data_IF_532293163379
#
_entry.id   IF_532293163379
#
_cell.length_a   1.000
_cell.length_b   1.000
_cell.length_c   1.000
_cell.angle_alpha   90.00
_cell.angle_beta   90.00
_cell.angle_gamma   90.00
#
_symmetry.space_group_name_H-M   'P 1'
#
loop_
_entity.id
_entity.type
_entity.pdbx_description
1 polymer ?
2 water ?
#
# COMPACT_ATOMS: atom_id res chain seq x y z
N UNK A 1 6.18 -17.90 1.50
CA UNK A 1 5.77 -16.54 1.22
C UNK A 1 5.13 -16.44 -0.17
N UNK A 2 4.21 -15.48 -0.32
CA UNK A 2 3.55 -15.26 -1.59
C UNK A 2 4.51 -14.70 -2.64
N UNK A 3 5.39 -13.80 -2.21
CA UNK A 3 6.37 -13.16 -3.09
C UNK A 3 7.79 -13.63 -2.78
N UNK A 4 8.61 -13.65 -3.82
CA UNK A 4 10.06 -13.72 -3.64
C UNK A 4 10.68 -12.56 -4.42
N UNK A 5 11.51 -11.76 -3.75
CA UNK A 5 12.04 -10.57 -4.41
C UNK A 5 13.55 -10.68 -4.62
N UNK A 6 14.09 -9.76 -5.42
CA UNK A 6 15.53 -9.66 -5.55
C UNK A 6 16.05 -9.03 -4.26
N UNK A 7 17.38 -9.00 -4.06
CA UNK A 7 17.92 -8.49 -2.79
C UNK A 7 17.20 -7.22 -2.30
N UNK A 8 16.87 -7.21 -1.01
CA UNK A 8 16.01 -6.17 -0.45
C UNK A 8 16.74 -4.85 -0.19
N UNK A 9 18.07 -4.86 -0.27
CA UNK A 9 18.83 -3.64 -0.01
C UNK A 9 19.76 -3.33 -1.19
N UNK A 10 19.50 -2.21 -1.86
CA UNK A 10 20.23 -1.85 -3.06
C UNK A 10 20.86 -0.47 -2.92
N UNK A 11 22.12 -0.35 -3.33
CA UNK A 11 22.79 0.94 -3.42
C UNK A 11 23.01 1.29 -4.88
N UNK A 12 22.64 2.51 -5.26
CA UNK A 12 22.78 2.94 -6.65
C UNK A 12 23.31 4.37 -6.69
N UNK A 13 24.17 4.65 -7.66
CA UNK A 13 24.67 6.01 -7.84
C UNK A 13 23.84 6.71 -8.91
N UNK A 14 23.92 8.04 -8.95
CA UNK A 14 23.15 8.79 -9.92
C UNK A 14 23.42 8.30 -11.34
N UNK A 15 22.35 8.11 -12.12
CA UNK A 15 22.48 7.73 -13.52
C UNK A 15 22.58 6.24 -13.77
N UNK A 16 22.70 5.45 -12.71
CA UNK A 16 22.82 4.00 -12.83
C UNK A 16 21.48 3.36 -13.17
N UNK A 17 21.54 2.18 -13.79
CA UNK A 17 20.34 1.41 -14.07
C UNK A 17 20.13 0.39 -12.96
N UNK A 18 18.96 0.42 -12.34
CA UNK A 18 18.61 -0.51 -11.26
C UNK A 18 17.45 -1.39 -11.71
N UNK A 19 17.57 -2.70 -11.53
CA UNK A 19 16.51 -3.62 -11.92
C UNK A 19 16.04 -4.43 -10.71
N UNK A 20 14.74 -4.34 -10.41
CA UNK A 20 14.16 -5.03 -9.27
C UNK A 20 13.23 -6.15 -9.74
N UNK A 21 13.10 -7.19 -8.94
CA UNK A 21 12.27 -8.33 -9.31
C UNK A 21 11.36 -8.77 -8.16
N UNK A 22 10.09 -9.02 -8.48
CA UNK A 22 9.24 -9.76 -7.56
C UNK A 22 8.59 -10.91 -8.31
N UNK A 23 8.76 -12.12 -7.77
CA UNK A 23 8.14 -13.31 -8.34
C UNK A 23 6.91 -13.62 -7.52
N UNK A 24 5.77 -13.79 -8.19
CA UNK A 24 4.56 -14.24 -7.53
C UNK A 24 4.51 -15.75 -7.70
N UNK A 25 4.71 -16.48 -6.60
CA UNK A 25 4.77 -17.94 -6.64
C UNK A 25 3.37 -18.53 -6.79
N UNK A 26 3.31 -19.77 -7.27
CA UNK A 26 2.04 -20.51 -7.35
C UNK A 26 1.03 -19.72 -8.18
N UNK A 27 1.41 -19.42 -9.40
CA UNK A 27 0.70 -18.46 -10.24
C UNK A 27 -0.21 -19.13 -11.27
N UNK A 28 -0.98 -18.31 -11.98
CA UNK A 28 -1.73 -18.80 -13.14
C UNK A 28 -1.77 -17.71 -14.21
N UNK A 29 -2.48 -17.97 -15.31
CA UNK A 29 -2.50 -17.02 -16.42
C UNK A 29 -3.14 -15.68 -16.05
N UNK A 30 -3.85 -15.63 -14.93
CA UNK A 30 -4.53 -14.41 -14.49
C UNK A 30 -3.68 -13.56 -13.56
N UNK A 31 -2.56 -14.12 -13.10
CA UNK A 31 -1.73 -13.46 -12.09
C UNK A 31 -1.31 -12.06 -12.54
N UNK A 32 -1.49 -11.09 -11.66
CA UNK A 32 -1.12 -9.72 -11.96
C UNK A 32 -0.37 -9.17 -10.78
N UNK A 33 0.31 -8.05 -11.00
CA UNK A 33 1.10 -7.45 -9.96
C UNK A 33 1.20 -5.95 -10.19
N UNK A 34 1.10 -5.17 -9.12
CA UNK A 34 1.26 -3.73 -9.22
C UNK A 34 2.53 -3.31 -8.51
N UNK A 35 3.33 -2.48 -9.15
CA UNK A 35 4.49 -1.89 -8.50
C UNK A 35 4.09 -0.61 -7.77
N UNK A 36 4.48 -0.54 -6.50
CA UNK A 36 4.21 0.62 -5.65
C UNK A 36 5.52 1.19 -5.15
N UNK A 37 5.48 2.45 -4.72
CA UNK A 37 6.67 3.13 -4.23
C UNK A 37 6.30 3.93 -2.98
N UNK A 38 7.20 3.96 -2.00
CA UNK A 38 7.00 4.89 -0.88
C UNK A 38 8.25 5.73 -0.69
N UNK A 39 8.05 7.02 -0.46
CA UNK A 39 9.16 7.96 -0.29
C UNK A 39 9.90 7.74 1.03
N UNK A 40 11.18 8.13 1.07
CA UNK A 40 11.96 8.16 2.30
C UNK A 40 11.47 9.32 3.15
N UNK A 41 12.00 9.47 4.36
CA UNK A 41 11.60 10.58 5.21
C UNK A 41 10.32 10.27 5.95
N UNK A 42 9.45 11.27 6.12
CA UNK A 42 8.22 11.07 6.89
C UNK A 42 7.33 10.05 6.19
N UNK A 43 6.60 9.27 6.99
CA UNK A 43 5.66 8.29 6.44
C UNK A 43 4.60 9.00 5.60
N UNK A 44 4.34 8.47 4.40
CA UNK A 44 3.36 9.08 3.51
C UNK A 44 2.78 8.01 2.61
N UNK A 45 1.63 8.29 2.01
CA UNK A 45 0.94 7.26 1.24
C UNK A 45 1.76 6.75 0.06
N UNK A 46 1.65 5.45 -0.22
CA UNK A 46 2.31 4.81 -1.37
C UNK A 46 1.85 5.45 -2.67
N UNK A 47 2.70 5.31 -3.68
CA UNK A 47 2.44 5.84 -5.01
C UNK A 47 2.34 4.66 -5.98
N UNK A 48 1.24 4.61 -6.73
CA UNK A 48 1.04 3.57 -7.74
C UNK A 48 1.96 3.86 -8.93
N UNK A 49 2.74 2.87 -9.36
CA UNK A 49 3.58 3.03 -10.54
C UNK A 49 2.99 2.37 -11.78
N UNK A 50 2.65 1.09 -11.68
CA UNK A 50 2.04 0.38 -12.81
C UNK A 50 1.42 -0.94 -12.41
N UNK A 51 0.52 -1.41 -13.27
CA UNK A 51 -0.15 -2.69 -13.10
C UNK A 51 0.33 -3.55 -14.26
N UNK A 52 0.74 -4.78 -13.96
CA UNK A 52 1.25 -5.69 -14.97
C UNK A 52 0.48 -7.01 -14.97
N UNK A 53 0.09 -7.47 -16.15
CA UNK A 53 -0.56 -8.77 -16.30
C UNK A 53 -0.38 -9.22 -17.73
N UNK A 54 -0.69 -10.48 -18.00
CA UNK A 54 -0.56 -11.01 -19.35
C UNK A 54 -1.32 -10.17 -20.37
N UNK A 55 -2.53 -9.77 -20.02
CA UNK A 55 -3.45 -9.17 -21.00
C UNK A 55 -3.50 -7.66 -20.97
N UNK A 56 -2.81 -7.06 -20.01
CA UNK A 56 -2.95 -5.62 -19.82
C UNK A 56 -1.87 -5.05 -18.92
N UNK A 57 -1.08 -4.12 -19.46
CA UNK A 57 -0.17 -3.31 -18.68
C UNK A 57 -0.71 -1.89 -18.62
N UNK A 58 -0.67 -1.30 -17.43
CA UNK A 58 -1.20 0.04 -17.26
C UNK A 58 -0.28 0.84 -16.37
N UNK A 59 0.30 1.90 -16.91
CA UNK A 59 1.17 2.76 -16.12
C UNK A 59 0.37 3.90 -15.49
N UNK A 60 0.84 4.40 -14.36
CA UNK A 60 0.19 5.53 -13.71
C UNK A 60 0.20 6.74 -14.63
N UNK A 61 -0.86 7.55 -14.56
CA UNK A 61 -0.86 8.81 -15.26
C UNK A 61 0.26 9.68 -14.70
N UNK A 62 1.10 10.20 -15.58
CA UNK A 62 2.18 11.07 -15.14
C UNK A 62 3.48 10.35 -14.83
N UNK A 63 3.49 9.02 -14.92
CA UNK A 63 4.75 8.29 -14.78
C UNK A 63 5.61 8.50 -16.01
N UNK A 64 6.85 8.95 -15.80
CA UNK A 64 7.77 9.11 -16.92
C UNK A 64 8.46 7.79 -17.22
N UNK A 65 7.99 7.09 -18.25
CA UNK A 65 8.47 5.74 -18.53
C UNK A 65 9.85 5.69 -19.18
N UNK A 66 10.43 6.87 -19.45
CA UNK A 66 11.81 6.96 -19.88
C UNK A 66 12.73 6.63 -18.71
N UNK A 67 12.24 6.89 -17.48
CA UNK A 67 13.04 6.66 -16.28
C UNK A 67 12.59 5.44 -15.48
N UNK A 68 11.30 5.14 -15.53
CA UNK A 68 10.76 3.99 -14.78
C UNK A 68 9.86 3.16 -15.67
N UNK A 69 10.25 1.91 -15.93
CA UNK A 69 9.39 1.01 -16.69
C UNK A 69 9.34 -0.34 -16.00
N UNK A 70 8.52 -1.25 -16.52
CA UNK A 70 8.45 -2.57 -15.94
C UNK A 70 7.83 -3.56 -16.90
N UNK A 71 7.95 -4.84 -16.57
CA UNK A 71 7.40 -5.87 -17.44
C UNK A 71 7.16 -7.19 -16.71
N UNK A 72 6.36 -8.04 -17.32
CA UNK A 72 6.11 -9.38 -16.82
C UNK A 72 6.73 -10.39 -17.75
N UNK A 73 7.41 -11.39 -17.17
CA UNK A 73 7.89 -12.53 -17.93
C UNK A 73 7.62 -13.77 -17.09
N UNK A 74 6.77 -14.65 -17.58
CA UNK A 74 6.33 -15.80 -16.79
C UNK A 74 5.75 -15.28 -15.46
N UNK A 75 6.23 -15.83 -14.35
CA UNK A 75 5.72 -15.43 -13.03
C UNK A 75 6.59 -14.36 -12.38
N UNK A 76 7.51 -13.81 -13.14
CA UNK A 76 8.39 -12.73 -12.64
C UNK A 76 7.94 -11.35 -13.11
N UNK A 77 7.93 -10.40 -12.18
CA UNK A 77 7.63 -9.01 -12.50
C UNK A 77 8.87 -8.16 -12.22
N UNK A 78 9.16 -7.23 -13.13
CA UNK A 78 10.36 -6.43 -13.02
C UNK A 78 10.05 -4.95 -13.05
N UNK A 79 10.86 -4.18 -12.33
CA UNK A 79 10.82 -2.72 -12.42
C UNK A 79 12.23 -2.26 -12.74
N UNK A 80 12.35 -1.35 -13.69
CA UNK A 80 13.66 -0.86 -14.07
C UNK A 80 13.73 0.64 -13.85
N UNK A 81 14.67 1.08 -13.01
CA UNK A 81 14.96 2.49 -12.84
C UNK A 81 16.13 2.75 -13.79
N UNK A 82 15.83 3.35 -14.94
CA UNK A 82 16.78 3.42 -16.04
C UNK A 82 17.98 4.32 -15.84
N UNK A 83 17.77 5.43 -15.14
CA UNK A 83 18.78 6.46 -15.00
C UNK A 83 18.58 7.08 -13.64
N UNK A 84 19.08 6.39 -12.62
CA UNK A 84 18.69 6.62 -11.23
C UNK A 84 18.76 8.10 -10.83
N UNK A 85 17.63 8.65 -10.40
CA UNK A 85 17.56 10.03 -9.97
C UNK A 85 17.63 10.11 -8.44
N UNK A 86 18.05 11.26 -7.93
CA UNK A 86 18.12 11.45 -6.49
C UNK A 86 16.76 11.19 -5.86
N UNK A 87 15.71 11.64 -6.54
CA UNK A 87 14.35 11.47 -6.06
C UNK A 87 13.78 10.05 -6.30
N UNK A 88 14.56 9.19 -6.96
CA UNK A 88 14.18 7.78 -7.11
C UNK A 88 14.51 6.97 -5.86
N UNK A 89 15.25 7.56 -4.92
CA UNK A 89 15.52 6.87 -3.67
C UNK A 89 14.24 6.58 -2.90
N UNK A 90 14.17 5.40 -2.30
CA UNK A 90 13.00 5.04 -1.51
C UNK A 90 12.73 3.56 -1.50
N UNK A 91 11.46 3.22 -1.31
CA UNK A 91 11.04 1.83 -1.11
C UNK A 91 10.13 1.37 -2.22
N UNK A 92 10.50 0.28 -2.87
CA UNK A 92 9.70 -0.26 -3.96
C UNK A 92 9.15 -1.61 -3.55
N UNK A 93 7.91 -1.91 -3.95
CA UNK A 93 7.28 -3.16 -3.54
C UNK A 93 6.11 -3.50 -4.43
N UNK A 94 5.72 -4.78 -4.39
CA UNK A 94 4.69 -5.28 -5.28
C UNK A 94 3.42 -5.54 -4.48
N UNK A 95 2.29 -5.45 -5.15
CA UNK A 95 1.01 -5.70 -4.53
C UNK A 95 0.12 -6.60 -5.41
N UNK A 96 -0.49 -7.60 -4.79
CA UNK A 96 -1.20 -8.69 -5.48
C UNK A 96 -2.53 -8.87 -4.75
N UNK A 97 -3.59 -9.01 -5.53
CA UNK A 97 -4.90 -9.14 -4.92
C UNK A 97 -5.47 -10.52 -5.17
N UNK A 98 -5.96 -11.16 -4.10
CA UNK A 98 -6.53 -12.49 -4.20
C UNK A 98 -7.64 -12.60 -3.16
N UNK A 99 -8.84 -12.95 -3.62
CA UNK A 99 -9.98 -13.14 -2.71
C UNK A 99 -10.16 -12.03 -1.64
N UNK A 100 -10.34 -10.80 -2.09
CA UNK A 100 -10.66 -9.70 -1.18
C UNK A 100 -9.51 -9.31 -0.23
N UNK A 101 -8.30 -9.79 -0.50
CA UNK A 101 -7.16 -9.46 0.34
C UNK A 101 -6.06 -8.81 -0.50
N UNK A 102 -5.50 -7.70 -0.02
CA UNK A 102 -4.33 -7.10 -0.65
C UNK A 102 -3.06 -7.67 -0.01
N UNK A 103 -2.18 -8.20 -0.86
CA UNK A 103 -0.90 -8.74 -0.41
C UNK A 103 0.24 -7.83 -0.84
N UNK A 104 1.27 -7.72 -0.01
CA UNK A 104 2.41 -6.88 -0.35
C UNK A 104 3.72 -7.65 -0.23
N UNK A 105 4.63 -7.42 -1.17
CA UNK A 105 5.98 -7.97 -1.05
C UNK A 105 6.74 -7.15 -0.01
N UNK A 106 7.82 -7.72 0.51
CA UNK A 106 8.77 -6.95 1.30
C UNK A 106 9.27 -5.75 0.50
N UNK A 107 9.67 -4.71 1.23
CA UNK A 107 10.29 -3.53 0.62
C UNK A 107 11.63 -3.89 -0.01
N UNK A 108 11.89 -3.34 -1.20
CA UNK A 108 13.23 -3.30 -1.75
C UNK A 108 13.67 -1.84 -1.64
N UNK A 109 14.65 -1.58 -0.79
CA UNK A 109 15.11 -0.21 -0.60
C UNK A 109 16.19 0.10 -1.61
N UNK A 110 16.11 1.29 -2.21
CA UNK A 110 17.13 1.73 -3.14
C UNK A 110 17.58 3.13 -2.73
N UNK A 111 18.84 3.25 -2.35
CA UNK A 111 19.37 4.53 -1.85
C UNK A 111 20.76 4.81 -2.42
N UNK A 112 21.09 6.09 -2.53
CA UNK A 112 22.43 6.54 -2.87
C UNK A 112 23.39 6.11 -1.77
N UNK A 113 24.68 5.92 -2.13
CA UNK A 113 25.70 5.70 -1.09
C UNK A 113 25.80 6.94 -0.21
N UNK A 114 26.03 6.76 1.08
CA UNK A 114 26.13 7.89 2.00
C UNK A 114 27.52 8.50 2.00
N UNK B 1 -10.30 15.92 -3.96
CA UNK B 1 -9.53 14.72 -4.24
C UNK B 1 -10.41 13.47 -4.17
N UNK B 2 -9.79 12.30 -4.29
CA UNK B 2 -10.54 11.05 -4.34
C UNK B 2 -10.99 10.60 -2.95
N UNK B 3 -10.22 10.96 -1.93
CA UNK B 3 -10.53 10.61 -0.56
C UNK B 3 -10.70 11.85 0.31
N UNK B 4 -11.58 11.74 1.30
CA UNK B 4 -11.58 12.68 2.42
C UNK B 4 -11.46 11.87 3.71
N UNK B 5 -10.53 12.22 4.57
CA UNK B 5 -10.34 11.46 5.81
C UNK B 5 -10.65 12.30 7.03
N UNK B 6 -10.89 11.63 8.16
CA UNK B 6 -10.99 12.31 9.43
C UNK B 6 -9.63 12.93 9.74
N UNK B 7 -9.52 13.72 10.83
CA UNK B 7 -8.26 14.43 11.08
C UNK B 7 -7.04 13.54 10.91
N UNK B 8 -6.04 14.03 10.18
CA UNK B 8 -4.88 13.22 9.87
C UNK B 8 -3.96 13.00 11.05
N UNK B 9 -4.18 13.75 12.13
CA UNK B 9 -3.40 13.55 13.36
C UNK B 9 -4.32 13.32 14.55
N UNK B 10 -4.13 12.19 15.22
CA UNK B 10 -4.95 11.81 16.36
C UNK B 10 -4.07 11.47 17.56
N UNK B 11 -4.35 12.09 18.70
CA UNK B 11 -3.69 11.68 19.93
C UNK B 11 -4.66 10.89 20.78
N UNK B 12 -4.25 9.71 21.19
CA UNK B 12 -5.13 8.81 21.92
C UNK B 12 -4.46 8.27 23.18
N UNK B 13 -5.27 7.98 24.20
CA UNK B 13 -4.75 7.39 25.42
C UNK B 13 -5.08 5.90 25.44
N UNK B 14 -4.32 5.15 26.23
CA UNK B 14 -4.56 3.72 26.35
C UNK B 14 -6.01 3.46 26.75
N UNK B 15 -6.65 2.53 26.04
CA UNK B 15 -8.01 2.13 26.35
C UNK B 15 -9.08 2.96 25.67
N UNK B 16 -8.67 4.06 25.04
CA UNK B 16 -9.62 4.91 24.35
C UNK B 16 -10.16 4.20 23.11
N UNK B 17 -11.39 4.49 22.75
CA UNK B 17 -11.98 3.99 21.52
C UNK B 17 -11.73 5.03 20.44
N UNK B 18 -10.95 4.65 19.43
CA UNK B 18 -10.58 5.57 18.36
C UNK B 18 -11.29 5.17 17.07
N UNK B 19 -11.98 6.13 16.45
CA UNK B 19 -12.71 5.87 15.22
C UNK B 19 -12.21 6.74 14.08
N UNK B 20 -11.71 6.09 13.01
CA UNK B 20 -11.16 6.78 11.86
C UNK B 20 -12.11 6.67 10.67
N UNK B 21 -12.06 7.65 9.77
CA UNK B 21 -12.96 7.67 8.63
C UNK B 21 -12.23 8.00 7.32
N UNK B 22 -12.53 7.24 6.28
CA UNK B 22 -12.15 7.63 4.93
C UNK B 22 -13.39 7.60 4.04
N UNK B 23 -13.60 8.69 3.32
CA UNK B 23 -14.74 8.80 2.42
C UNK B 23 -14.25 8.75 0.98
N UNK B 24 -14.84 7.87 0.17
CA UNK B 24 -14.50 7.78 -1.23
C UNK B 24 -15.36 8.76 -2.00
N UNK B 25 -14.73 9.74 -2.65
CA UNK B 25 -15.42 10.97 -3.04
C UNK B 25 -16.34 10.90 -4.25
N UNK B 26 -15.78 10.61 -5.43
CA UNK B 26 -16.66 10.51 -6.60
C UNK B 26 -17.15 9.09 -6.83
N UNK B 27 -17.96 8.60 -5.90
CA UNK B 27 -18.64 7.34 -6.12
C UNK B 27 -19.65 7.50 -7.24
N UNK B 28 -19.26 7.12 -8.44
CA UNK B 28 -20.18 6.99 -9.55
C UNK B 28 -20.81 5.61 -9.47
N UNK B 29 -19.97 4.68 -9.05
CA UNK B 29 -20.33 3.30 -9.00
C UNK B 29 -20.32 2.86 -7.57
N UNK B 30 -20.35 1.57 -7.35
CA UNK B 30 -20.38 0.95 -6.05
C UNK B 30 -19.01 1.10 -5.46
N UNK B 31 -18.85 1.47 -4.21
CA UNK B 31 -17.51 1.58 -3.73
C UNK B 31 -17.06 0.53 -2.71
N UNK B 32 -15.77 0.29 -2.73
CA UNK B 32 -15.14 -0.58 -1.74
C UNK B 32 -13.87 0.08 -1.23
N UNK B 33 -13.31 -0.48 -0.16
CA UNK B 33 -12.12 0.09 0.46
C UNK B 33 -11.41 -0.92 1.34
N UNK B 34 -10.08 -0.91 1.33
CA UNK B 34 -9.32 -1.74 2.25
C UNK B 34 -8.61 -0.84 3.26
N UNK B 35 -8.71 -1.20 4.54
CA UNK B 35 -7.95 -0.49 5.57
C UNK B 35 -6.56 -1.10 5.70
N UNK B 36 -5.55 -0.24 5.63
CA UNK B 36 -4.17 -0.67 5.74
C UNK B 36 -3.46 0.07 6.87
N UNK B 37 -2.37 -0.51 7.34
CA UNK B 37 -1.63 0.03 8.48
C UNK B 37 -0.13 -0.04 8.19
N UNK B 38 0.60 1.00 8.60
CA UNK B 38 2.06 0.92 8.59
C UNK B 38 2.60 1.20 9.99
N UNK B 39 3.52 0.36 10.43
CA UNK B 39 4.17 0.54 11.73
C UNK B 39 4.89 1.88 11.79
N UNK B 40 5.00 2.44 13.00
CA UNK B 40 5.58 3.79 13.19
C UNK B 40 7.11 3.86 13.04
N UNK B 41 7.81 2.76 13.33
CA UNK B 41 9.26 2.79 13.37
C UNK B 41 9.94 2.56 12.03
N UNK B 42 10.86 1.61 11.98
CA UNK B 42 11.56 1.28 10.74
C UNK B 42 10.57 1.05 9.61
N UNK B 43 10.81 1.72 8.48
CA UNK B 43 9.95 1.57 7.31
C UNK B 43 9.88 0.12 6.84
N UNK B 44 8.67 -0.40 6.73
CA UNK B 44 8.46 -1.78 6.24
C UNK B 44 7.08 -1.88 5.60
N UNK B 45 6.82 -2.99 4.92
CA UNK B 45 5.61 -3.07 4.12
C UNK B 45 4.33 -2.86 4.92
N UNK B 46 3.31 -2.29 4.27
CA UNK B 46 2.01 -2.06 4.90
C UNK B 46 1.35 -3.38 5.26
N UNK B 47 0.40 -3.31 6.19
CA UNK B 47 -0.30 -4.48 6.69
C UNK B 47 -1.77 -4.34 6.35
N UNK B 48 -2.34 -5.39 5.74
CA UNK B 48 -3.75 -5.41 5.41
C UNK B 48 -4.56 -5.69 6.67
N UNK B 49 -5.56 -4.85 6.93
CA UNK B 49 -6.45 -5.04 8.07
C UNK B 49 -7.77 -5.68 7.68
N UNK B 50 -8.46 -5.09 6.70
CA UNK B 50 -9.75 -5.61 6.26
C UNK B 50 -10.17 -4.97 4.95
N UNK B 51 -11.03 -5.69 4.23
CA UNK B 51 -11.63 -5.20 3.00
C UNK B 51 -13.11 -5.01 3.26
N UNK B 52 -13.64 -3.86 2.84
CA UNK B 52 -15.03 -3.50 3.08
C UNK B 52 -15.76 -3.18 1.78
N UNK B 53 -16.88 -3.87 1.55
CA UNK B 53 -17.72 -3.59 0.41
C UNK B 53 -19.13 -4.01 0.71
N UNK B 54 -20.06 -3.61 -0.16
CA UNK B 54 -21.45 -3.99 0.00
C UNK B 54 -21.59 -5.51 0.07
N UNK B 55 -21.02 -6.21 -0.90
CA UNK B 55 -21.28 -7.64 -1.02
C UNK B 55 -20.30 -8.56 -0.30
N UNK B 56 -19.24 -8.00 0.27
CA UNK B 56 -18.28 -8.80 1.05
C UNK B 56 -17.37 -7.97 1.94
N UNK B 57 -17.32 -8.35 3.21
CA UNK B 57 -16.34 -7.81 4.16
C UNK B 57 -15.36 -8.94 4.44
N UNK B 58 -14.07 -8.63 4.50
CA UNK B 58 -13.09 -9.66 4.81
C UNK B 58 -12.03 -9.13 5.75
N UNK B 59 -11.92 -9.74 6.92
CA UNK B 59 -10.89 -9.35 7.87
C UNK B 59 -9.62 -10.17 7.66
N UNK B 60 -8.48 -9.55 7.91
CA UNK B 60 -7.21 -10.24 7.77
C UNK B 60 -7.16 -11.46 8.69
N UNK B 61 -6.54 -12.53 8.22
CA UNK B 61 -6.32 -13.66 9.11
C UNK B 61 -5.46 -13.17 10.27
N UNK B 62 -5.85 -13.52 11.49
CA UNK B 62 -5.09 -13.11 12.66
C UNK B 62 -5.58 -11.84 13.33
N UNK B 63 -6.29 -10.99 12.58
CA UNK B 63 -6.81 -9.74 13.15
C UNK B 63 -7.70 -10.01 14.35
N UNK B 64 -7.40 -9.38 15.48
CA UNK B 64 -8.24 -9.51 16.66
C UNK B 64 -9.42 -8.56 16.55
N UNK B 65 -10.57 -9.11 16.22
CA UNK B 65 -11.76 -8.31 15.94
C UNK B 65 -12.39 -7.74 17.21
N UNK B 66 -11.83 -8.09 18.36
CA UNK B 66 -12.27 -7.49 19.63
C UNK B 66 -11.56 -6.14 19.87
N UNK B 67 -10.43 -5.94 19.22
CA UNK B 67 -9.68 -4.68 19.35
C UNK B 67 -9.80 -3.81 18.11
N UNK B 68 -9.98 -4.45 16.95
CA UNK B 68 -10.03 -3.74 15.68
C UNK B 68 -11.18 -4.23 14.82
N UNK B 69 -12.03 -3.30 14.38
CA UNK B 69 -13.10 -3.65 13.46
C UNK B 69 -13.36 -2.48 12.54
N UNK B 70 -14.26 -2.64 11.59
CA UNK B 70 -14.59 -1.56 10.69
C UNK B 70 -15.86 -1.83 9.91
N UNK B 71 -16.39 -0.79 9.28
CA UNK B 71 -17.63 -0.95 8.54
C UNK B 71 -17.77 0.09 7.43
N UNK B 72 -18.74 -0.17 6.54
CA UNK B 72 -19.05 0.72 5.44
C UNK B 72 -20.44 1.29 5.65
N UNK B 73 -20.59 2.59 5.43
CA UNK B 73 -21.90 3.23 5.44
C UNK B 73 -21.95 4.16 4.25
N UNK B 74 -22.60 3.71 3.17
CA UNK B 74 -22.57 4.43 1.91
C UNK B 74 -21.13 4.56 1.43
N UNK B 75 -20.68 5.78 1.14
CA UNK B 75 -19.31 5.97 0.66
C UNK B 75 -18.34 6.30 1.79
N UNK B 76 -18.80 6.21 3.04
CA UNK B 76 -17.92 6.38 4.20
C UNK B 76 -17.45 5.04 4.71
N UNK B 77 -16.16 4.93 5.00
CA UNK B 77 -15.61 3.72 5.59
C UNK B 77 -14.96 4.07 6.92
N UNK B 78 -15.16 3.21 7.91
CA UNK B 78 -14.67 3.47 9.25
C UNK B 78 -13.81 2.33 9.78
N UNK B 79 -12.84 2.69 10.60
CA UNK B 79 -12.00 1.74 11.30
C UNK B 79 -12.09 2.09 12.78
N UNK B 80 -12.37 1.09 13.61
CA UNK B 80 -12.51 1.33 15.04
C UNK B 80 -11.44 0.58 15.80
N UNK B 81 -10.64 1.33 16.55
CA UNK B 81 -9.70 0.76 17.49
C UNK B 81 -10.39 0.82 18.84
N UNK B 82 -10.93 -0.33 19.29
CA UNK B 82 -11.86 -0.36 20.42
C UNK B 82 -11.26 -0.04 21.79
N UNK B 83 -10.03 -0.49 22.02
CA UNK B 83 -9.34 -0.27 23.28
C UNK B 83 -7.88 0.01 22.98
N UNK B 84 -7.60 1.24 22.60
CA UNK B 84 -6.28 1.61 22.08
C UNK B 84 -5.11 1.02 22.88
N UNK B 85 -4.27 0.27 22.19
CA UNK B 85 -3.10 -0.34 22.81
C UNK B 85 -1.84 0.38 22.35
N UNK B 86 -0.75 0.19 23.08
CA UNK B 86 0.55 0.72 22.69
C UNK B 86 0.87 0.25 21.28
N UNK B 87 0.54 -1.01 20.98
CA UNK B 87 0.85 -1.60 19.69
C UNK B 87 -0.02 -1.08 18.54
N UNK B 88 -1.10 -0.37 18.87
CA UNK B 88 -1.99 0.18 17.85
C UNK B 88 -1.48 1.51 17.30
N UNK B 89 -0.40 2.04 17.86
CA UNK B 89 0.16 3.29 17.38
C UNK B 89 0.73 3.11 15.98
N UNK B 90 0.53 4.11 15.13
CA UNK B 90 1.07 4.06 13.79
C UNK B 90 0.24 4.80 12.77
N UNK B 91 0.34 4.36 11.52
CA UNK B 91 -0.28 5.04 10.40
C UNK B 91 -1.36 4.19 9.76
N UNK B 92 -2.55 4.77 9.60
CA UNK B 92 -3.69 4.07 9.03
C UNK B 92 -4.13 4.78 7.75
N UNK B 93 -4.54 4.00 6.75
CA UNK B 93 -4.96 4.57 5.49
C UNK B 93 -5.83 3.60 4.70
N UNK B 94 -6.49 4.10 3.66
CA UNK B 94 -7.34 3.27 2.83
C UNK B 94 -6.76 3.10 1.43
N UNK B 95 -6.91 1.92 0.92
CA UNK B 95 -6.86 1.97 -0.59
C UNK B 95 -8.11 1.51 -1.43
N UNK B 96 -8.38 2.08 -2.58
CA UNK B 96 -9.27 1.32 -3.38
C UNK B 96 -8.74 1.11 -4.75
N UNK B 97 -9.28 0.08 -5.34
CA UNK B 97 -8.89 -0.40 -6.62
C UNK B 97 -9.97 -0.08 -7.66
N UNK B 98 -9.54 0.53 -8.74
CA UNK B 98 -10.48 0.87 -9.81
C UNK B 98 -9.79 0.85 -11.16
N UNK B 99 -10.35 0.07 -12.09
CA UNK B 99 -9.78 -0.05 -13.44
C UNK B 99 -8.28 -0.36 -13.41
N UNK B 100 -7.89 -1.33 -12.58
CA UNK B 100 -6.51 -1.78 -12.49
C UNK B 100 -5.56 -0.78 -11.81
N UNK B 101 -6.10 0.30 -11.26
CA UNK B 101 -5.25 1.27 -10.56
C UNK B 101 -5.55 1.26 -9.07
N UNK B 102 -4.51 1.27 -8.25
CA UNK B 102 -4.67 1.37 -6.80
C UNK B 102 -4.58 2.83 -6.37
N UNK B 103 -5.56 3.26 -5.62
CA UNK B 103 -5.60 4.61 -5.07
C UNK B 103 -5.47 4.55 -3.55
N UNK B 104 -4.81 5.53 -2.96
CA UNK B 104 -4.59 5.54 -1.51
C UNK B 104 -5.01 6.86 -0.88
N UNK B 105 -5.59 6.79 0.31
CA UNK B 105 -5.91 8.01 1.06
C UNK B 105 -4.66 8.52 1.76
N UNK B 106 -4.70 9.78 2.21
CA UNK B 106 -3.64 10.29 3.05
C UNK B 106 -3.53 9.45 4.32
N UNK B 107 -2.35 9.44 4.92
CA UNK B 107 -2.11 8.75 6.18
C UNK B 107 -2.78 9.46 7.35
N UNK B 108 -3.39 8.68 8.23
CA UNK B 108 -3.87 9.19 9.51
C UNK B 108 -2.97 8.64 10.60
N UNK B 109 -2.33 9.52 11.36
CA UNK B 109 -1.44 9.08 12.42
C UNK B 109 -2.20 9.00 13.74
N UNK B 110 -2.01 7.91 14.45
CA UNK B 110 -2.63 7.72 15.76
C UNK B 110 -1.56 7.37 16.77
N UNK B 111 -1.34 8.24 17.75
CA UNK B 111 -0.27 8.03 18.70
C UNK B 111 -0.69 8.39 20.12
N UNK B 112 -0.04 7.75 21.09
CA UNK B 112 -0.14 8.10 22.50
C UNK B 112 0.53 9.46 22.71
N UNK B 113 0.20 10.14 23.81
CA UNK B 113 0.90 11.38 24.16
C UNK B 113 2.39 11.11 24.39
N UNK B 114 3.23 12.15 24.26
CA UNK B 114 4.68 12.00 24.40
C UNK B 114 5.06 11.28 25.70
#
# INVERSE_FOLDING_TARGET
SLFRTSPEMVQASLGETVKLRCEVMHSNTLTSCSWLYQKPGAASKPIFLMYLSKTRNKTAEGLDTRYISGYKANDNFYLILHRFREEDQGYYFCSFLSNSVLYFSNFMSVFLPA
SLFRTSPEMVQASLGETVKLRCEVMHSNTLTSCSWLYQKPGAASKPIFLMYLSKTRNKTAEGLDTRYISGYKANDNFYLILHRFREEDQGYYFCSFLSNSVLYFSNFMSVFLPA
#
